data_IF_972173627584
#
_entry.id   IF_972173627584
#
_cell.length_a   1.000
_cell.length_b   1.000
_cell.length_c   1.000
_cell.angle_alpha   90.00
_cell.angle_beta   90.00
_cell.angle_gamma   90.00
#
_symmetry.space_group_name_H-M   'P 1'
#
loop_
_entity.id
_entity.type
_entity.pdbx_description
1 polymer ?
#
# COMPACT_ATOMS: atom_id res chain seq x y z
N UNK A 1 5.98 10.85 -33.72
CA UNK A 1 5.57 9.18 -33.42
C UNK A 1 4.59 9.72 -32.68
N UNK A 2 3.22 8.99 -32.66
CA UNK A 2 1.98 9.08 -31.77
C UNK A 2 2.32 8.91 -30.45
N UNK A 3 2.68 9.36 -28.99
CA UNK A 3 3.34 9.13 -27.97
C UNK A 3 2.26 8.13 -27.03
N UNK A 4 2.35 7.05 -26.45
CA UNK A 4 1.17 6.36 -26.04
C UNK A 4 1.45 6.23 -24.43
N UNK A 5 2.52 6.79 -24.33
CA UNK A 5 3.25 6.90 -22.80
C UNK A 5 2.33 7.53 -22.05
N UNK A 6 2.04 6.79 -21.01
CA UNK A 6 1.54 7.46 -19.49
C UNK A 6 0.35 6.50 -19.29
N UNK A 7 -0.75 7.05 -18.23
CA UNK A 7 -1.93 5.85 -17.82
C UNK A 7 -3.12 6.63 -18.67
N UNK A 8 -3.65 5.84 -18.79
CA UNK A 8 -5.13 6.15 -19.70
C UNK A 8 -6.33 5.18 -18.87
N UNK A 9 -7.27 6.29 -18.80
CA UNK A 9 -8.75 5.71 -18.29
C UNK A 9 -9.65 5.46 -19.68
N UNK A 10 -10.00 4.48 -19.46
CA UNK A 10 -10.34 3.47 -20.66
C UNK A 10 -11.92 3.27 -20.40
N UNK A 11 -12.93 4.39 -21.11
CA UNK A 11 -14.20 3.84 -21.08
C UNK A 11 -15.33 3.05 -22.02
N UNK A 12 -15.75 2.34 -21.90
CA UNK A 12 -16.64 1.28 -23.29
C UNK A 12 -17.29 2.87 -23.79
N UNK A 13 -17.29 2.38 -25.17
CA UNK A 13 -17.93 3.39 -25.90
C UNK A 13 -19.30 2.41 -26.71
N UNK A 14 -18.91 1.29 -26.70
CA UNK A 14 -19.81 -0.22 -27.75
C UNK A 14 -19.54 -1.47 -27.85
N UNK A 15 -20.36 -2.13 -27.96
CA UNK A 15 -20.08 -3.36 -28.62
C UNK A 15 -19.85 -4.52 -27.23
N UNK A 16 -19.92 -5.44 -27.26
CA UNK A 16 -19.55 -6.62 -26.26
C UNK A 16 -18.75 -6.41 -25.01
N UNK A 17 -17.92 -5.26 -25.17
CA UNK A 17 -16.98 -5.23 -24.06
C UNK A 17 -17.98 -5.52 -22.70
N UNK A 18 -17.31 -6.07 -21.37
CA UNK A 18 -18.13 -6.15 -20.28
C UNK A 18 -17.83 -4.47 -19.81
N UNK A 19 -18.51 -3.95 -18.29
CA UNK A 19 -18.15 -2.80 -17.58
C UNK A 19 -16.96 -2.95 -17.26
N UNK A 20 -16.05 -1.64 -17.97
CA UNK A 20 -14.99 -0.86 -17.11
C UNK A 20 -14.29 -0.41 -16.26
N UNK A 21 -15.47 0.02 -15.23
CA UNK A 21 -15.13 0.48 -13.78
C UNK A 21 -14.01 0.76 -13.33
N UNK A 22 -13.31 1.25 -13.28
CA UNK A 22 -11.95 1.64 -12.94
C UNK A 22 -10.45 0.96 -13.54
N UNK A 23 -11.12 1.08 -14.58
CA UNK A 23 -10.35 0.54 -16.02
C UNK A 23 -9.22 0.99 -16.64
N UNK A 24 -8.03 1.18 -16.35
CA UNK A 24 -6.62 2.16 -16.25
C UNK A 24 -5.76 1.20 -17.52
N UNK A 25 -5.33 1.89 -18.66
CA UNK A 25 -3.94 1.23 -19.18
C UNK A 25 -2.81 1.93 -18.85
N UNK A 26 -1.67 1.36 -18.11
CA UNK A 26 -0.03 2.16 -18.11
C UNK A 26 0.10 1.62 -19.28
N UNK A 27 1.14 2.53 -19.78
CA UNK A 27 2.03 2.39 -21.50
C UNK A 27 3.06 3.19 -21.12
N UNK A 28 4.40 2.20 -21.06
CA UNK A 28 5.61 2.43 -21.09
C UNK A 28 6.53 2.26 -22.19
N UNK A 29 7.07 3.09 -23.07
CA UNK A 29 7.80 2.54 -24.32
C UNK A 29 6.43 1.71 -25.08
N UNK A 30 7.55 0.11 -25.11
CA UNK A 30 6.97 -0.94 -25.96
C UNK A 30 6.10 -1.72 -25.09
N UNK A 31 6.17 -1.40 -23.36
CA UNK A 31 4.66 -2.46 -23.14
C UNK A 31 3.90 -1.63 -21.78
N UNK A 32 2.70 -2.27 -21.82
CA UNK A 32 1.94 -2.04 -20.73
C UNK A 32 1.10 -2.73 -20.46
N UNK A 33 0.14 -2.12 -19.30
CA UNK A 33 -0.53 -3.52 -18.38
C UNK A 33 -2.42 -2.95 -18.67
N UNK A 34 -2.99 -3.34 -18.70
CA UNK A 34 -4.52 -3.20 -18.22
C UNK A 34 -4.69 -3.89 -17.05
N UNK A 35 -5.23 -2.40 -16.14
CA UNK A 35 -5.62 -2.63 -14.84
C UNK A 35 -7.33 -2.30 -14.35
N UNK A 36 -7.56 -3.29 -13.49
CA UNK A 36 -8.50 -2.83 -12.84
C UNK A 36 -8.95 -3.04 -11.53
N UNK A 37 -9.85 -1.99 -10.50
CA UNK A 37 -9.37 -2.11 -9.20
C UNK A 37 -9.57 -3.20 -8.48
N UNK A 38 -9.77 -4.47 -9.15
CA UNK A 38 -10.14 -5.30 -8.25
C UNK A 38 -9.71 -6.55 -8.94
N UNK A 39 -8.94 -6.63 -9.97
CA UNK A 39 -8.44 -7.58 -10.84
C UNK A 39 -6.87 -8.03 -10.89
N UNK A 40 -6.16 -8.64 -11.36
CA UNK A 40 -4.78 -8.95 -11.54
C UNK A 40 -4.60 -8.20 -12.98
N UNK A 41 -3.24 -7.27 -13.30
CA UNK A 41 -3.77 -6.50 -14.29
C UNK A 41 -3.04 -7.34 -15.80
N UNK A 42 -3.74 -6.99 -16.65
CA UNK A 42 -3.45 -7.84 -18.32
C UNK A 42 -2.32 -7.07 -18.68
N UNK A 43 -0.92 -7.70 -19.09
CA UNK A 43 0.14 -7.42 -19.35
C UNK A 43 -0.28 -7.31 -21.06
N UNK A 44 0.47 -6.21 -21.77
CA UNK A 44 0.76 -6.69 -23.08
C UNK A 44 1.76 -6.03 -23.99
N UNK A 45 2.05 -6.03 -25.12
CA UNK A 45 3.31 -5.64 -25.86
C UNK A 45 2.39 -4.11 -26.77
N UNK A 46 2.87 -3.48 -27.02
CA UNK A 46 2.35 -1.73 -27.92
C UNK A 46 3.53 -2.26 -29.52
N UNK A 47 2.66 -2.23 -30.52
CA UNK A 47 3.24 -2.37 -31.17
C UNK A 47 2.81 -1.09 -32.38
N UNK A 48 3.13 -0.60 -32.49
CA UNK A 48 2.72 0.81 -33.02
C UNK A 48 1.66 1.34 -32.42
N UNK A 49 0.18 1.50 -32.91
CA UNK A 49 -1.13 1.89 -32.31
C UNK A 49 -1.75 0.16 -31.73
N UNK A 50 -1.68 -0.73 -31.85
CA UNK A 50 -1.72 -2.21 -31.51
C UNK A 50 -1.32 -2.45 -30.16
N UNK A 51 -2.31 -3.03 -29.68
CA UNK A 51 -1.55 -3.69 -27.58
C UNK A 51 -2.42 -4.89 -28.08
N UNK A 52 -0.60 -5.75 -28.15
CA UNK A 52 -1.10 -7.39 -27.90
C UNK A 52 -0.80 -8.27 -26.62
N UNK A 53 -2.03 -8.04 -26.05
CA UNK A 53 -1.75 -9.26 -25.05
C UNK A 53 -1.21 -10.28 -24.64
N UNK A 54 -0.50 -10.16 -23.16
CA UNK A 54 0.12 -11.56 -23.16
C UNK A 54 -0.88 -13.08 -22.45
N UNK A 55 -0.26 -13.95 -22.78
CA UNK A 55 -0.70 -15.24 -22.16
C UNK A 55 -0.99 -14.87 -20.38
N UNK A 56 -2.37 -15.61 -20.64
CA UNK A 56 -3.54 -16.68 -21.38
C UNK A 56 -4.64 -15.72 -21.92
N UNK A 57 -4.06 -14.13 -22.67
CA UNK A 57 -4.58 -13.58 -23.30
C UNK A 57 -4.20 -12.75 -24.83
N UNK A 58 -3.76 -14.02 -24.94
CA UNK A 58 -2.52 -13.25 -26.27
C UNK A 58 -3.53 -13.61 -27.78
N UNK A 59 -4.90 -13.87 -27.58
CA UNK A 59 -5.51 -13.40 -28.55
C UNK A 59 -6.25 -12.44 -28.47
N UNK A 60 -6.27 -11.30 -27.94
CA UNK A 60 -6.90 -10.50 -27.35
C UNK A 60 -5.67 -8.98 -28.17
N UNK A 61 -6.24 -8.53 -29.28
CA UNK A 61 -5.61 -7.12 -29.45
C UNK A 61 -6.52 -6.26 -29.46
N UNK A 62 -5.80 -5.01 -29.07
CA UNK A 62 -6.63 -3.44 -28.86
C UNK A 62 -5.90 -2.84 -30.19
N UNK A 63 -6.89 -2.48 -31.06
CA UNK A 63 -5.83 -1.77 -32.18
C UNK A 63 -6.61 -0.01 -31.83
N UNK A 64 -5.61 0.68 -31.48
CA UNK A 64 -5.64 2.66 -31.34
C UNK A 64 -6.01 3.49 -32.82
N UNK A 65 -6.67 4.52 -32.69
CA UNK A 65 -6.74 5.50 -33.46
C UNK A 65 -6.45 6.59 -32.54
N UNK A 66 -6.10 7.68 -33.21
CA UNK A 66 -5.61 8.62 -32.57
C UNK A 66 -6.84 9.98 -33.31
N UNK A 67 -7.92 10.70 -32.83
CA UNK A 67 -8.22 11.42 -33.04
C UNK A 67 -8.60 12.66 -32.06
N UNK A 68 -7.73 13.83 -32.21
CA UNK A 68 -8.35 15.23 -31.73
C UNK A 68 -7.66 15.02 -30.50
N UNK A 69 -6.39 14.38 -30.22
CA UNK A 69 -6.05 14.42 -28.63
C UNK A 69 -6.27 12.95 -27.79
N UNK A 70 -7.53 12.58 -28.55
CA UNK A 70 -8.15 10.90 -27.78
C UNK A 70 -7.55 10.05 -28.65
N UNK A 71 -8.00 8.72 -27.67
CA UNK A 71 -7.53 7.44 -28.70
C UNK A 71 -9.00 7.11 -28.39
N UNK A 72 -9.30 6.02 -30.06
CA UNK A 72 -10.62 5.39 -29.49
C UNK A 72 -9.81 3.88 -29.90
N UNK A 73 -9.90 3.23 -29.46
CA UNK A 73 -9.64 1.47 -29.24
C UNK A 73 -10.92 0.30 -29.76
N UNK A 74 -10.56 -0.21 -30.48
CA UNK A 74 -11.45 -1.36 -31.16
C UNK A 74 -10.40 -2.87 -30.65
N UNK A 75 -11.44 -3.30 -29.56
CA UNK A 75 -10.73 -4.36 -29.20
C UNK A 75 -11.36 -5.50 -30.06
N UNK A 76 -10.21 -6.58 -30.29
CA UNK A 76 -10.71 -7.46 -31.01
C UNK A 76 -9.99 -8.98 -30.51
N UNK A 77 -10.67 -10.03 -30.46
CA UNK A 77 -10.34 -11.28 -30.55
C UNK A 77 -10.04 -12.00 -31.84
N UNK A 78 -9.44 -12.87 -31.52
CA UNK A 78 -8.38 -13.52 -33.19
C UNK A 78 -8.87 -12.75 -34.35
N UNK A 79 -8.41 -11.71 -34.25
CA UNK A 79 -8.81 -10.16 -35.47
C UNK A 79 -10.45 -9.88 -35.74
N UNK A 80 -11.29 -10.63 -35.18
CA UNK A 80 -12.93 -10.05 -35.44
C UNK A 80 -12.59 -8.63 -34.02
N UNK A 81 -13.42 -8.07 -34.40
CA UNK A 81 -14.16 -6.46 -33.44
C UNK A 81 -14.81 -7.43 -32.67
N UNK A 82 -14.60 -7.34 -31.23
CA UNK A 82 -15.93 -7.15 -30.76
C UNK A 82 -16.44 -6.44 -29.72
N UNK A 83 -15.57 -4.88 -29.71
CA UNK A 83 -16.29 -3.99 -28.76
C UNK A 83 -15.22 -2.52 -29.06
N UNK A 84 -15.86 -1.71 -28.29
CA UNK A 84 -15.03 -0.10 -28.35
C UNK A 84 -15.09 0.42 -27.15
N UNK A 85 -13.99 1.21 -27.59
CA UNK A 85 -13.67 2.19 -25.70
C UNK A 85 -12.74 3.12 -26.61
N UNK A 86 -12.67 3.94 -25.29
CA UNK A 86 -11.94 5.21 -25.23
C UNK A 86 -10.76 5.45 -24.53
N UNK A 87 -9.56 6.11 -24.76
CA UNK A 87 -8.81 6.47 -23.65
C UNK A 87 -8.23 7.65 -23.52
N UNK A 88 -8.96 8.06 -22.09
CA UNK A 88 -8.28 9.54 -22.56
C UNK A 88 -7.14 9.29 -21.14
N UNK A 89 -6.59 10.48 -21.47
CA UNK A 89 -5.19 10.69 -20.53
C UNK A 89 -5.47 10.91 -18.89
N UNK A 90 -5.17 10.24 -18.07
CA UNK A 90 -4.90 11.23 -16.85
C UNK A 90 -3.83 11.95 -16.81
N UNK A 91 -4.26 13.30 -16.09
CA UNK A 91 -3.14 14.11 -15.74
C UNK A 91 -2.33 13.57 -14.62
N UNK A 92 -1.24 14.37 -14.79
CA UNK A 92 -0.08 13.54 -13.07
C UNK A 92 -1.02 14.23 -12.18
N UNK A 93 -1.99 14.90 -12.00
CA UNK A 93 -2.94 15.30 -10.67
C UNK A 93 -3.08 14.40 -10.20
N UNK A 94 -4.56 13.57 -11.02
CA UNK A 94 -5.08 12.66 -10.94
C UNK A 94 -4.58 11.35 -10.77
N UNK A 95 -3.32 10.91 -11.01
CA UNK A 95 -2.42 9.92 -11.05
C UNK A 95 -1.76 10.43 -9.76
N UNK A 96 -1.50 11.28 -9.39
CA UNK A 96 -0.47 11.69 -7.81
C UNK A 96 -1.59 11.37 -6.60
N UNK A 97 -2.75 11.56 -7.27
CA UNK A 97 -4.14 11.52 -5.91
C UNK A 97 -4.73 9.91 -6.13
N UNK A 98 -4.41 9.40 -6.86
CA UNK A 98 -4.50 8.19 -7.09
C UNK A 98 -3.26 7.43 -6.04
N UNK A 99 -2.33 7.88 -6.28
CA UNK A 99 -1.28 7.29 -5.55
C UNK A 99 -1.41 7.50 -3.89
N UNK A 100 -1.24 9.03 -3.80
CA UNK A 100 -1.37 9.46 -2.42
C UNK A 100 -2.93 8.70 -1.31
N UNK A 101 -3.58 8.10 -2.16
CA UNK A 101 -5.01 7.56 -1.26
C UNK A 101 -4.98 5.86 -1.13
N UNK A 102 -4.12 5.41 -2.26
CA UNK A 102 -3.57 4.19 -2.22
C UNK A 102 -2.62 4.23 -0.63
N UNK A 103 -1.85 4.91 -0.87
CA UNK A 103 -1.08 4.90 0.92
C UNK A 103 -1.09 5.13 2.00
N UNK A 104 -2.05 5.75 1.68
CA UNK A 104 -2.74 5.94 3.27
C UNK A 104 -3.41 5.18 3.76
N UNK A 105 -4.21 4.26 2.29
CA UNK A 105 -4.83 2.81 2.83
C UNK A 105 -3.93 1.97 3.31
N UNK A 106 -2.52 1.61 2.86
CA UNK A 106 -1.66 1.10 2.90
C UNK A 106 -1.40 1.39 4.80
N UNK A 107 -0.71 2.64 5.26
CA UNK A 107 -0.61 2.84 5.98
C UNK A 107 -1.83 2.84 7.14
N UNK A 108 -2.95 2.99 6.83
CA UNK A 108 -4.22 2.61 7.90
C UNK A 108 -3.94 0.85 8.60
N UNK A 109 -4.19 0.02 6.84
CA UNK A 109 -3.89 -1.16 7.33
C UNK A 109 -2.30 -1.34 7.59
N UNK A 110 -1.29 -1.16 7.54
CA UNK A 110 -0.59 -0.96 8.44
C UNK A 110 -0.48 -1.17 9.94
N UNK A 111 -1.13 0.45 10.19
CA UNK A 111 -1.75 0.58 11.95
C UNK A 111 -2.80 -0.77 12.67
N UNK A 112 -3.36 -0.98 11.80
CA UNK A 112 -4.47 -2.29 12.21
C UNK A 112 -3.99 -3.78 12.29
N UNK A 113 -2.48 -3.82 11.73
CA UNK A 113 -1.71 -5.10 11.93
C UNK A 113 -0.97 -4.78 13.22
N UNK A 114 0.00 -3.17 13.50
CA UNK A 114 0.40 -3.17 14.63
C UNK A 114 -0.20 -3.41 15.84
N UNK A 115 -1.56 -2.60 15.77
CA UNK A 115 -2.64 -2.73 17.41
C UNK A 115 -2.82 -4.18 17.48
N UNK A 116 -2.89 -4.92 16.38
CA UNK A 116 -3.22 -6.72 16.67
C UNK A 116 -1.75 -7.42 17.33
N UNK A 117 -0.47 -6.44 16.92
CA UNK A 117 1.05 -6.94 17.44
C UNK A 117 0.78 -6.65 18.54
N UNK A 118 0.33 -5.43 19.47
CA UNK A 118 0.70 -5.03 20.58
C UNK A 118 -0.10 -5.11 21.56
N UNK A 119 -1.28 -6.04 20.98
CA UNK A 119 -2.51 -6.59 21.68
C UNK A 119 -1.59 -8.41 22.30
N UNK A 120 -1.12 -8.76 21.56
CA UNK A 120 0.16 -9.94 21.88
C UNK A 120 0.80 -9.64 22.30
N UNK A 121 2.15 -8.24 22.42
CA UNK A 121 2.68 -8.14 23.35
C UNK A 121 2.60 -7.37 24.97
N UNK A 122 1.42 -7.00 24.89
CA UNK A 122 0.76 -6.02 26.19
C UNK A 122 0.52 -8.00 27.09
N UNK A 123 -0.38 -9.08 26.04
CA UNK A 123 -0.86 -10.23 26.78
C UNK A 123 0.49 -11.42 27.51
N UNK A 124 1.54 -10.82 26.92
CA UNK A 124 2.79 -11.53 27.42
C UNK A 124 3.57 -11.13 27.91
N UNK A 125 3.97 -9.93 28.43
CA UNK A 125 4.63 -9.00 29.40
C UNK A 125 4.36 -9.16 30.79
N UNK A 126 5.24 -9.05 32.00
CA UNK A 126 4.97 -9.17 33.13
C UNK A 126 5.83 -7.84 33.69
N UNK A 127 6.45 -7.20 33.15
CA UNK A 127 6.84 -5.75 33.39
C UNK A 127 6.26 -4.95 33.55
N UNK A 128 6.23 -4.31 34.27
CA UNK A 128 5.05 -3.10 34.43
C UNK A 128 6.11 -2.03 33.54
N UNK A 129 7.44 -1.32 33.52
CA UNK A 129 7.19 -0.62 32.26
C UNK A 129 7.08 -0.66 31.21
N UNK A 130 7.65 -1.81 31.04
CA UNK A 130 7.27 -1.89 29.07
C UNK A 130 5.84 -2.61 29.34
N UNK A 131 4.74 -3.09 29.89
CA UNK A 131 3.30 -2.83 30.09
C UNK A 131 2.90 -1.31 29.78
N UNK A 132 3.27 -0.55 30.68
CA UNK A 132 2.97 1.24 30.31
C UNK A 132 3.46 1.66 28.87
N UNK A 133 4.38 1.07 28.59
CA UNK A 133 5.19 1.56 27.36
C UNK A 133 4.10 1.33 26.27
N UNK A 134 4.20 -0.28 26.17
CA UNK A 134 3.25 -0.62 24.83
C UNK A 134 1.54 -0.50 25.18
N UNK A 135 0.84 -0.22 26.06
CA UNK A 135 -0.64 0.29 26.53
C UNK A 135 -0.63 1.90 25.89
N UNK A 136 0.39 2.82 26.13
CA UNK A 136 0.57 4.20 25.91
C UNK A 136 0.42 3.62 24.64
N UNK A 137 1.54 3.36 23.81
CA UNK A 137 1.85 2.94 22.51
C UNK A 137 0.80 2.91 21.27
N UNK A 138 0.18 1.91 21.78
CA UNK A 138 -1.39 1.05 21.70
C UNK A 138 -2.29 2.81 21.57
N UNK A 139 -2.50 3.38 22.29
CA UNK A 139 -3.45 4.43 22.31
C UNK A 139 -2.95 5.39 21.46
N UNK A 140 -1.63 5.74 21.25
CA UNK A 140 -0.79 6.26 19.72
C UNK A 140 -1.12 5.89 18.88
N UNK A 141 -1.06 4.57 18.17
CA UNK A 141 -1.33 3.68 17.06
C UNK A 141 -2.76 3.67 16.68
N UNK A 142 -3.69 3.75 17.77
CA UNK A 142 -5.20 3.80 17.25
C UNK A 142 -5.54 5.33 17.06
N UNK A 143 -4.58 6.01 17.36
CA UNK A 143 -5.28 7.87 17.13
C UNK A 143 -4.15 7.84 16.17
N UNK A 144 -3.30 7.04 15.27
CA UNK A 144 -3.06 6.86 13.77
C UNK A 144 -4.06 6.39 12.90
N UNK A 145 -4.51 4.97 13.23
CA UNK A 145 -5.42 4.81 12.63
C UNK A 145 -6.60 4.98 12.09
N UNK A 146 -7.39 6.30 13.20
CA UNK A 146 -8.22 6.79 13.23
C UNK A 146 -7.77 8.31 12.20
N UNK A 147 -6.64 8.71 11.89
CA UNK A 147 -6.11 10.08 11.57
C UNK A 147 -6.21 9.55 10.02
N UNK A 148 -5.84 8.87 9.88
CA UNK A 148 -5.34 7.77 8.03
C UNK A 148 -7.24 7.51 7.73
N UNK A 149 -7.69 6.96 8.63
CA UNK A 149 -9.27 6.65 8.45
C UNK A 149 -9.49 7.80 7.63
N UNK A 150 -10.03 8.75 8.67
CA UNK A 150 -10.29 10.25 8.12
C UNK A 150 -9.60 10.90 6.98
N UNK A 151 -7.97 10.74 6.86
CA UNK A 151 -7.22 11.38 5.66
C UNK A 151 -8.27 10.39 4.03
N UNK A 152 -8.54 9.21 4.31
CA UNK A 152 -8.99 8.39 3.46
C UNK A 152 -10.59 9.23 3.10
N UNK A 153 -11.26 9.33 3.74
CA UNK A 153 -12.62 10.03 3.96
C UNK A 153 -12.83 10.88 3.13
N UNK A 154 -11.65 11.76 3.56
CA UNK A 154 -11.48 13.50 3.07
C UNK A 154 -11.16 13.14 1.34
N UNK A 155 -10.85 12.11 1.14
CA UNK A 155 -10.93 11.53 -0.49
C UNK A 155 -11.77 11.08 -1.22
N UNK A 156 -13.18 11.16 -0.55
CA UNK A 156 -13.87 10.05 -0.44
C UNK A 156 -14.00 8.74 -1.06
N UNK A 157 -12.63 8.01 -0.71
CA UNK A 157 -12.24 6.41 -0.35
C UNK A 157 -12.79 6.46 0.97
N UNK A 158 -12.59 4.78 0.69
CA UNK A 158 -13.06 4.09 2.58
C UNK A 158 -11.73 2.87 2.45
N UNK A 159 -11.59 2.36 3.44
CA UNK A 159 -10.12 1.71 3.81
C UNK A 159 -10.56 0.35 2.83
N UNK A 160 -9.83 -0.05 2.21
CA UNK A 160 -10.12 -1.36 1.28
C UNK A 160 -10.08 -2.34 2.32
N UNK A 161 -11.10 -3.24 2.34
CA UNK A 161 -10.93 -4.39 2.98
C UNK A 161 -9.73 -5.64 2.81
N UNK A 162 -8.53 -4.97 3.54
CA UNK A 162 -7.68 -6.63 3.51
C UNK A 162 -6.57 -6.95 1.88
N UNK A 163 -7.26 -6.22 0.51
CA UNK A 163 -6.97 -7.28 -0.22
C UNK A 163 -6.07 -6.24 -1.31
N UNK A 164 -5.48 -5.51 -0.75
CA UNK A 164 -4.39 -4.94 -1.53
C UNK A 164 -2.80 -5.26 -0.71
N UNK A 165 -2.78 -6.36 -0.12
CA UNK A 165 -1.18 -6.62 0.69
C UNK A 165 -0.44 -6.29 -0.73
N UNK A 166 0.13 -4.88 -0.19
CA UNK A 166 1.51 -4.35 -1.00
C UNK A 166 2.46 -5.43 -0.46
N UNK A 167 4.00 -5.31 -0.71
CA UNK A 167 4.83 -6.30 -0.45
C UNK A 167 5.75 -6.22 1.02
N UNK A 168 5.31 -5.11 1.96
CA UNK A 168 5.54 -4.52 2.73
C UNK A 168 4.79 -5.03 3.81
N UNK A 169 3.25 -4.89 3.61
CA UNK A 169 2.14 -5.51 4.58
C UNK A 169 2.60 -7.27 4.68
N UNK A 170 2.43 -7.53 3.36
CA UNK A 170 3.18 -9.02 3.26
C UNK A 170 4.58 -9.25 4.49
N UNK A 171 5.51 -8.67 4.41
CA UNK A 171 6.90 -8.41 5.50
C UNK A 171 6.14 -8.58 7.02
N UNK A 172 5.51 -7.85 7.30
CA UNK A 172 5.04 -7.40 8.60
C UNK A 172 3.96 -8.51 9.04
N UNK A 173 3.65 -9.25 8.16
CA UNK A 173 2.22 -10.81 8.25
C UNK A 173 3.22 -11.79 8.11
N UNK A 174 4.53 -11.62 7.94
CA UNK A 174 5.25 -12.65 7.85
C UNK A 174 6.68 -12.47 9.35
N UNK A 175 6.04 -11.12 9.54
CA UNK A 175 6.74 -11.36 11.20
C UNK A 175 5.84 -12.37 12.20
N UNK A 176 7.01 -13.40 12.97
CA UNK A 176 6.38 -14.63 13.54
C UNK A 176 5.55 -14.29 14.38
N UNK A 177 4.35 -14.05 14.24
CA UNK A 177 3.53 -14.29 15.81
C UNK A 177 3.81 -15.92 16.64
N UNK A 178 4.59 -16.38 16.46
CA UNK A 178 4.78 -17.80 17.18
C UNK A 178 4.81 -17.64 18.74
N UNK A 179 3.64 -17.56 19.46
CA UNK A 179 3.51 -17.94 20.70
C UNK A 179 4.21 -18.56 21.33
N UNK A 180 5.39 -19.32 20.81
CA UNK A 180 5.45 -20.83 21.93
C UNK A 180 7.14 -21.18 21.83
N UNK A 181 7.75 -19.75 22.34
CA UNK A 181 9.19 -20.04 22.27
C UNK A 181 9.66 -19.12 24.07
N UNK A 182 10.83 -19.59 24.66
CA UNK A 182 10.90 -19.35 25.96
C UNK A 182 11.00 -17.81 25.65
N UNK A 183 12.13 -16.97 24.98
CA UNK A 183 12.59 -16.01 24.88
C UNK A 183 11.50 -14.66 24.53
N UNK A 184 10.76 -14.08 25.21
CA UNK A 184 9.52 -13.28 24.83
C UNK A 184 9.82 -11.67 25.09
N UNK A 185 10.56 -11.49 25.87
CA UNK A 185 10.73 -9.82 26.33
C UNK A 185 11.60 -9.46 25.06
N UNK A 186 13.09 -10.33 24.79
CA UNK A 186 13.74 -9.89 23.92
C UNK A 186 13.23 -9.78 22.37
N UNK A 187 12.46 -10.44 21.94
CA UNK A 187 11.80 -11.08 21.21
C UNK A 187 11.23 -9.88 20.60
N UNK A 188 10.04 -9.66 21.63
CA UNK A 188 9.49 -8.31 21.57
C UNK A 188 9.88 -7.48 21.43
N UNK A 189 10.82 -7.01 21.84
CA UNK A 189 12.12 -5.44 21.90
C UNK A 189 12.23 -5.68 20.22
N UNK A 190 13.22 -6.45 19.68
CA UNK A 190 13.43 -6.33 18.62
C UNK A 190 12.39 -6.78 17.09
N UNK A 191 11.19 -6.54 17.33
CA UNK A 191 10.08 -7.02 16.47
C UNK A 191 9.63 -6.14 16.42
N UNK A 192 9.28 -5.42 17.61
CA UNK A 192 8.58 -3.98 17.76
C UNK A 192 9.48 -2.91 16.88
N UNK A 193 10.72 -2.68 17.79
CA UNK A 193 11.77 -1.98 17.32
C UNK A 193 12.29 -1.88 15.59
N UNK A 194 12.15 -3.05 14.67
CA UNK A 194 11.99 -3.29 13.11
C UNK A 194 10.32 -2.62 13.11
N UNK A 195 9.93 -3.17 13.46
CA UNK A 195 8.23 -2.48 12.89
C UNK A 195 8.06 -0.75 13.48
N UNK A 196 8.86 0.17 14.05
CA UNK A 196 8.90 1.21 14.52
C UNK A 196 9.30 1.92 13.00
N UNK A 197 10.38 1.42 12.87
CA UNK A 197 11.03 1.73 11.76
C UNK A 197 10.37 1.66 9.96
N UNK A 198 10.38 0.66 10.03
CA UNK A 198 9.32 0.02 9.07
C UNK A 198 7.89 0.95 9.08
N UNK A 199 7.68 1.87 10.29
CA UNK A 199 6.47 2.64 9.76
C UNK A 199 6.93 3.78 10.01
N UNK A 200 7.96 4.26 10.72
CA UNK A 200 9.10 5.90 10.15
C UNK A 200 9.20 6.06 8.22
N UNK A 201 9.60 4.77 7.67
CA UNK A 201 9.55 4.45 6.37
C UNK A 201 8.81 4.58 5.26
N UNK A 202 7.72 4.07 5.97
CA UNK A 202 6.11 4.32 5.45
C UNK A 202 5.54 5.75 5.14
N UNK A 203 5.88 6.18 6.57
CA UNK A 203 4.86 7.48 6.93
C UNK A 203 6.28 8.98 5.96
N UNK A 204 7.41 8.45 6.03
CA UNK A 204 8.21 9.76 5.17
C UNK A 204 8.20 9.69 3.93
N UNK A 205 7.59 8.36 3.63
CA UNK A 205 7.06 7.98 1.91
C UNK A 205 5.79 8.57 1.47
N UNK A 206 4.59 8.33 2.81
CA UNK A 206 3.79 9.09 2.26
C UNK A 206 3.31 10.47 2.57
N UNK A 207 4.60 10.85 3.44
CA UNK A 207 4.24 12.81 3.70
C UNK A 207 5.05 13.06 2.38
N UNK A 208 5.41 12.19 1.53
CA UNK A 208 6.60 12.94 0.36
C UNK A 208 5.48 13.16 -1.04
N UNK A 209 4.93 11.90 -0.69
CA UNK A 209 3.99 11.92 -1.80
C UNK A 209 2.33 12.92 -1.21
N UNK A 210 1.84 13.00 -0.33
CA UNK A 210 1.03 13.93 -0.05
C UNK A 210 1.38 15.62 -0.58
N UNK A 211 2.86 15.52 -0.14
CA UNK A 211 3.76 17.14 -0.59
C UNK A 211 3.40 17.14 -1.77
N UNK A 212 3.56 16.11 -2.56
CA UNK A 212 3.84 16.47 -4.26
C UNK A 212 2.30 16.70 -4.89
N UNK A 213 1.34 15.69 -4.32
CA UNK A 213 -0.19 15.85 -4.64
C UNK A 213 -1.10 17.12 -3.79
N UNK A 214 -0.03 18.32 -3.00
CA UNK A 214 -0.73 19.33 -2.48
C UNK A 214 -1.72 19.23 -1.39
N UNK A 215 -1.65 17.72 -0.82
CA UNK A 215 -2.18 17.44 0.61
C UNK A 215 -1.53 17.94 1.67
N UNK A 216 -1.23 19.40 1.75
CA UNK A 216 -0.78 19.30 3.01
C UNK A 216 -0.71 19.53 4.90
N UNK A 217 -2.21 18.54 4.63
CA UNK A 217 -3.05 18.25 5.85
C UNK A 217 -2.39 16.60 5.76
N UNK A 218 -2.69 15.88 4.66
CA UNK A 218 -2.09 14.57 4.99
C UNK A 218 -0.35 14.60 5.29
N UNK A 219 0.48 15.65 4.94
CA UNK A 219 2.09 15.59 5.03
C UNK A 219 1.96 16.01 6.55
N UNK A 220 1.19 16.94 6.84
CA UNK A 220 1.22 17.35 8.45
C UNK A 220 1.12 16.34 9.57
N UNK A 221 -0.27 15.49 9.58
CA UNK A 221 -0.18 14.33 10.12
C UNK A 221 0.30 13.08 9.74
N UNK A 222 0.92 13.16 8.79
CA UNK A 222 2.30 11.45 8.49
C UNK A 222 3.36 12.20 9.41
N UNK A 223 3.70 13.72 9.81
CA UNK A 223 4.91 14.46 10.20
C UNK A 223 4.66 14.00 11.69
N UNK A 224 3.54 14.42 12.34
CA UNK A 224 3.15 14.24 13.68
C UNK A 224 3.71 12.72 13.87
N UNK A 225 3.31 11.84 12.98
CA UNK A 225 3.24 10.11 13.66
C UNK A 225 4.24 9.76 13.47
N UNK A 226 5.23 10.34 12.40
CA UNK A 226 6.79 10.01 12.39
C UNK A 226 7.25 10.23 13.72
N UNK A 227 7.14 11.83 14.21
CA UNK A 227 7.66 12.10 15.83
C UNK A 227 6.92 11.11 16.94
N UNK A 228 5.99 10.54 17.12
CA UNK A 228 5.62 9.67 17.52
C UNK A 228 6.34 8.02 17.15
N UNK A 229 6.56 7.56 16.61
CA UNK A 229 7.42 6.06 16.39
C UNK A 229 8.52 6.39 16.28
N UNK A 230 9.35 7.57 16.06
CA UNK A 230 10.44 7.97 16.71
C UNK A 230 10.90 7.73 18.69
N UNK A 231 10.24 8.32 19.10
CA UNK A 231 9.82 8.70 20.35
C UNK A 231 9.86 6.45 20.78
N UNK A 232 9.06 5.72 20.54
CA UNK A 232 8.61 4.38 20.67
C UNK A 232 9.87 3.65 20.05
N UNK A 233 10.67 3.88 18.96
CA UNK A 233 11.77 3.49 18.85
C UNK A 233 12.78 3.73 20.22
N UNK A 234 13.00 5.12 20.06
CA UNK A 234 13.92 5.64 20.87
C UNK A 234 13.61 4.52 22.44
N UNK A 235 12.20 4.82 22.76
CA UNK A 235 12.75 4.03 24.32
C UNK A 235 12.77 2.33 24.42
N UNK A 236 12.63 1.43 22.87
CA UNK A 236 12.87 0.22 23.03
C UNK A 236 14.53 0.66 22.81
N UNK A 237 14.81 1.58 22.36
CA UNK A 237 16.88 1.61 22.14
C UNK A 237 16.84 1.57 23.45
N UNK A 238 16.65 2.49 24.28
CA UNK A 238 17.36 2.98 25.27
C UNK A 238 16.96 2.06 26.67
N UNK A 239 16.01 0.66 26.40
CA UNK A 239 15.90 -0.39 27.34
C UNK A 239 16.87 -1.54 26.81
N UNK A 240 17.34 -1.69 25.76
CA UNK A 240 17.98 -3.25 25.30
C UNK A 240 18.86 -3.91 26.54
N UNK A 241 19.56 -3.30 27.41
CA UNK A 241 20.05 -3.97 28.39
C UNK A 241 18.47 -4.72 29.70
N UNK A 242 17.82 -3.92 29.81
CA UNK A 242 16.64 -4.44 30.31
C UNK A 242 16.14 -5.69 29.78
N UNK A 243 15.26 -5.39 28.29
CA UNK A 243 15.49 -6.69 27.59
C UNK A 243 16.69 -7.84 27.73
N UNK A 244 17.27 -7.70 27.54
CA UNK A 244 18.12 -8.55 27.51
C UNK A 244 18.03 -9.35 28.83
N UNK A 245 18.40 -8.83 30.41
CA UNK A 245 17.99 -9.23 31.52
C UNK A 245 16.79 -10.22 31.56
N UNK A 246 15.47 -9.07 30.92
CA UNK A 246 14.33 -10.03 31.23
C UNK A 246 14.45 -11.73 29.90
N UNK A 247 15.09 -11.13 28.74
CA UNK A 247 15.25 -12.91 28.25
C UNK A 247 16.33 -13.66 28.81
N UNK A 248 17.33 -13.77 29.50
CA UNK A 248 17.87 -13.82 30.42
C UNK A 248 17.40 -14.99 31.52
N UNK A 249 16.19 -14.42 32.10
CA UNK A 249 15.42 -14.44 33.23
C UNK A 249 14.36 -15.64 32.80
N UNK A 250 14.00 -15.00 31.63
CA UNK A 250 13.44 -16.29 30.96
C UNK A 250 13.36 -17.79 30.52
N UNK A 251 14.78 -17.87 30.27
CA UNK A 251 15.75 -18.97 30.13
C UNK A 251 15.92 -19.41 31.54
N UNK A 252 15.84 -18.42 32.57
CA UNK A 252 16.12 -19.34 34.18
C UNK A 252 17.73 -19.00 34.33
N UNK A 253 18.22 -17.76 33.19
CA UNK A 253 19.43 -17.80 33.81
C UNK A 253 19.41 -16.35 34.96
N UNK A 254 20.37 -16.35 35.62
CA UNK A 254 20.43 -15.05 36.93
C UNK A 254 21.70 -14.42 36.45
N UNK A 255 20.80 -13.56 36.26
CA UNK A 255 21.51 -11.96 36.24
C UNK A 255 21.29 -10.44 37.27
#
# INVERSE_FOLDING_TARGET
MVELDGVWKVERVGGALPPLYGCVKRINGSRGTTEFAHAAGMPFEVRGLELHYRPPFNLLVDKLEQQDGVFFGRATFRGYEFGQFRMRRLDNVSQLKEQLIKHIDEAYAMEQNVLRMLDGMISTTDDPEILDALEHHKMETQGHSDRMKARLEAHDATPSGVKQVGGMLQAIAKMPLDMVRGEKAGRNARDGFATEHMEIASYELLRRIAEKAGDEETARVAGEIISEEKKMADTISDNWDKFAELSLREEGVTV
#
